data_IF_533021204589
#
_entry.id   IF_533021204589
#
_cell.length_a   1.000
_cell.length_b   1.000
_cell.length_c   1.000
_cell.angle_alpha   90.00
_cell.angle_beta   90.00
_cell.angle_gamma   90.00
#
_symmetry.space_group_name_H-M   'P 1'
#
loop_
_entity.id
_entity.type
_entity.pdbx_description
1 polymer ?
#
# COMPACT_ATOMS: atom_id res chain seq x y z
N UNK A 1 -43.27 -60.51 -63.90
CA UNK A 1 -42.12 -60.67 -63.22
C UNK A 1 -41.88 -60.59 -61.86
N UNK A 2 -42.23 -61.07 -60.74
CA UNK A 2 -40.94 -61.92 -60.32
C UNK A 2 -39.89 -60.91 -59.78
N UNK A 3 -39.31 -61.14 -58.28
CA UNK A 3 -39.46 -61.39 -57.26
C UNK A 3 -37.80 -61.19 -56.48
N UNK A 4 -37.67 -61.33 -55.54
CA UNK A 4 -36.55 -60.79 -54.09
C UNK A 4 -36.46 -59.60 -53.75
N UNK A 5 -35.75 -59.33 -52.64
CA UNK A 5 -35.54 -60.02 -51.18
C UNK A 5 -34.48 -58.93 -50.92
N UNK A 6 -34.72 -59.40 -49.39
CA UNK A 6 -33.52 -59.06 -48.01
C UNK A 6 -32.38 -57.28 -48.68
N UNK A 7 -32.34 -56.71 -47.88
CA UNK A 7 -32.34 -57.39 -46.47
C UNK A 7 -31.20 -56.13 -45.58
N UNK A 8 -32.08 -55.96 -44.29
CA UNK A 8 -31.23 -55.70 -42.99
C UNK A 8 -30.22 -54.19 -42.73
N UNK A 9 -30.53 -53.56 -41.61
CA UNK A 9 -29.32 -52.52 -40.87
C UNK A 9 -29.11 -51.51 -40.87
N UNK A 10 -29.49 -50.06 -40.43
CA UNK A 10 -28.46 -49.99 -39.57
C UNK A 10 -29.63 -48.92 -38.59
N UNK A 11 -28.67 -48.61 -37.09
CA UNK A 11 -29.63 -47.95 -35.76
C UNK A 11 -28.70 -46.78 -36.52
N UNK A 12 -29.69 -44.83 -35.84
CA UNK A 12 -29.83 -44.74 -34.33
C UNK A 12 -30.93 -43.94 -34.51
N UNK A 13 -31.62 -43.32 -33.40
CA UNK A 13 -30.73 -42.75 -32.23
C UNK A 13 -32.26 -42.36 -30.88
N UNK A 14 -31.80 -42.69 -29.34
CA UNK A 14 -32.61 -41.78 -28.42
C UNK A 14 -32.44 -40.26 -28.80
N UNK A 15 -33.41 -39.49 -28.82
CA UNK A 15 -33.44 -38.29 -28.03
C UNK A 15 -34.13 -37.88 -26.62
N UNK A 16 -33.87 -38.35 -25.80
CA UNK A 16 -34.64 -38.22 -24.62
C UNK A 16 -33.77 -36.19 -24.22
N UNK A 17 -35.18 -35.36 -24.52
CA UNK A 17 -35.11 -33.95 -24.50
C UNK A 17 -35.28 -33.38 -23.02
N UNK A 18 -33.87 -33.13 -22.49
CA UNK A 18 -33.73 -32.89 -20.96
C UNK A 18 -33.02 -31.63 -20.49
N UNK A 19 -33.54 -31.13 -19.77
CA UNK A 19 -34.29 -30.08 -18.84
C UNK A 19 -33.34 -28.57 -19.24
N UNK A 20 -34.50 -27.84 -18.93
CA UNK A 20 -34.21 -26.22 -19.02
C UNK A 20 -33.38 -25.42 -17.69
N UNK A 21 -32.61 -26.30 -17.30
CA UNK A 21 -31.92 -26.00 -16.54
C UNK A 21 -31.05 -24.83 -16.28
N UNK A 22 -30.28 -24.33 -17.56
CA UNK A 22 -29.59 -23.40 -18.29
C UNK A 22 -29.33 -21.72 -18.20
N UNK A 23 -30.80 -21.41 -17.56
CA UNK A 23 -30.94 -20.02 -17.52
C UNK A 23 -31.19 -19.41 -16.16
N UNK A 24 -31.30 -20.06 -15.02
CA UNK A 24 -31.62 -20.06 -13.87
C UNK A 24 -29.48 -19.64 -13.54
N UNK A 25 -29.04 -20.39 -13.64
CA UNK A 25 -27.27 -19.79 -13.87
C UNK A 25 -26.69 -18.53 -14.04
N UNK A 26 -27.72 -18.14 -14.49
CA UNK A 26 -27.08 -16.09 -15.03
C UNK A 26 -27.68 -14.74 -14.34
N UNK A 27 -28.23 -15.33 -13.25
CA UNK A 27 -28.32 -14.29 -12.37
C UNK A 27 -27.64 -14.82 -10.63
N UNK A 28 -26.56 -15.56 -10.57
CA UNK A 28 -25.83 -15.41 -9.50
C UNK A 28 -24.61 -14.59 -9.62
N UNK A 29 -25.26 -13.13 -8.71
CA UNK A 29 -24.47 -12.24 -8.70
C UNK A 29 -23.55 -12.79 -8.12
N UNK A 30 -22.17 -12.20 -9.10
CA UNK A 30 -20.93 -12.13 -8.38
C UNK A 30 -20.35 -11.17 -7.72
N UNK A 31 -20.83 -11.21 -6.45
CA UNK A 31 -20.09 -10.40 -5.09
C UNK A 31 -19.08 -10.66 -5.00
N UNK A 32 -18.20 -10.21 -5.62
CA UNK A 32 -16.70 -10.08 -5.45
C UNK A 32 -16.61 -9.67 -4.42
N UNK A 33 -16.03 -10.41 -3.07
CA UNK A 33 -16.05 -10.78 -1.34
C UNK A 33 -15.48 -9.06 -1.58
N UNK A 34 -15.26 -7.83 -1.51
CA UNK A 34 -14.41 -6.69 -1.00
C UNK A 34 -13.30 -7.15 0.25
N UNK A 35 -12.18 -7.70 -0.26
CA UNK A 35 -11.74 -8.56 0.67
C UNK A 35 -10.91 -7.87 1.79
N UNK A 36 -11.44 -7.18 2.62
CA UNK A 36 -11.23 -5.85 3.70
C UNK A 36 -10.22 -7.30 4.37
N UNK A 37 -9.07 -6.56 4.41
CA UNK A 37 -7.81 -6.59 4.79
C UNK A 37 -7.37 -7.27 6.31
N UNK A 38 -7.36 -8.66 6.67
CA UNK A 38 -7.12 -9.03 7.68
C UNK A 38 -6.39 -8.67 8.87
N UNK A 39 -6.55 -7.92 9.60
CA UNK A 39 -6.11 -7.61 10.92
C UNK A 39 -4.57 -7.97 11.02
N UNK A 40 -3.79 -9.11 10.85
CA UNK A 40 -2.57 -9.65 10.90
C UNK A 40 -2.36 -9.37 9.33
N UNK A 41 -2.94 -9.41 8.14
CA UNK A 41 -2.35 -8.15 6.60
C UNK A 41 -2.09 -7.09 7.38
N UNK A 42 -2.09 -6.22 7.72
CA UNK A 42 -2.45 -4.62 8.19
C UNK A 42 -1.33 -4.44 9.24
N UNK A 43 -1.23 -5.85 9.96
CA UNK A 43 -0.31 -5.20 11.35
C UNK A 43 1.07 -5.94 10.46
N UNK A 44 1.62 -6.86 9.90
CA UNK A 44 2.81 -7.15 8.89
C UNK A 44 2.97 -6.37 8.40
N UNK A 45 2.05 -5.26 7.32
CA UNK A 45 2.51 -4.40 6.61
C UNK A 45 3.13 -3.12 7.36
N UNK A 46 2.38 -2.90 8.17
CA UNK A 46 2.88 -1.62 9.37
C UNK A 46 4.30 -2.01 10.06
N UNK A 47 4.58 -3.36 10.44
CA UNK A 47 5.97 -3.74 10.59
C UNK A 47 6.88 -3.39 9.58
N UNK A 48 6.30 -3.63 9.19
CA UNK A 48 7.27 -3.37 6.96
C UNK A 48 7.64 -2.19 7.22
N UNK A 49 6.84 -1.30 7.18
CA UNK A 49 6.44 -0.03 6.86
C UNK A 49 7.61 0.67 8.02
N UNK A 50 7.30 0.50 9.35
CA UNK A 50 7.78 1.05 10.79
C UNK A 50 9.80 0.30 10.13
N UNK A 51 9.94 -1.21 9.58
CA UNK A 51 11.42 -1.33 9.42
C UNK A 51 11.89 -0.70 8.59
N UNK A 52 11.43 -0.86 7.65
CA UNK A 52 11.92 -0.21 6.55
C UNK A 52 12.02 1.45 6.35
N UNK A 53 10.83 1.99 7.40
CA UNK A 53 11.58 3.72 7.44
C UNK A 53 12.39 4.17 7.88
N UNK A 54 13.00 3.38 9.10
CA UNK A 54 13.50 3.63 9.87
C UNK A 54 15.20 3.07 9.60
N UNK A 55 15.46 2.11 8.79
CA UNK A 55 16.24 1.61 8.03
C UNK A 55 16.76 2.58 7.07
N UNK A 56 15.56 2.87 6.29
CA UNK A 56 15.93 3.59 5.15
C UNK A 56 15.95 5.40 5.53
N UNK A 57 15.90 5.72 7.16
CA UNK A 57 16.13 7.10 7.12
C UNK A 57 17.70 6.68 8.08
N UNK A 58 17.79 5.50 8.64
CA UNK A 58 19.35 5.54 9.32
C UNK A 58 20.35 5.48 7.82
N UNK A 59 20.09 4.72 7.13
CA UNK A 59 20.93 4.58 6.00
C UNK A 59 21.29 6.23 5.55
N UNK A 60 19.87 7.34 5.00
CA UNK A 60 19.93 8.18 4.79
C UNK A 60 21.34 9.07 5.20
N UNK A 61 20.55 9.27 6.66
CA UNK A 61 21.33 10.35 8.09
C UNK A 61 22.61 9.77 7.37
N UNK A 62 23.37 8.47 7.70
CA UNK A 62 24.57 7.91 7.33
C UNK A 62 25.28 8.57 6.20
N UNK A 63 24.44 8.64 5.06
CA UNK A 63 24.97 9.25 4.05
C UNK A 63 25.03 10.72 3.78
N UNK A 64 24.10 11.07 4.85
CA UNK A 64 24.46 12.57 4.73
C UNK A 64 25.54 13.01 5.25
N UNK A 65 25.69 12.42 6.18
CA UNK A 65 26.57 12.95 7.17
C UNK A 65 28.31 12.47 6.73
N UNK A 66 28.10 11.57 6.27
CA UNK A 66 29.52 10.87 5.30
C UNK A 66 29.68 11.64 4.73
N UNK A 67 28.93 12.72 3.88
CA UNK A 67 29.34 13.61 2.68
C UNK A 67 29.87 14.73 3.39
N UNK A 68 29.76 15.11 4.47
CA UNK A 68 30.43 16.55 5.08
C UNK A 68 29.73 17.77 4.42
N UNK A 69 28.46 17.28 4.13
CA UNK A 69 27.88 18.75 3.22
C UNK A 69 26.46 19.10 4.56
N UNK A 70 26.85 18.77 5.20
CA UNK A 70 25.81 19.58 6.21
C UNK A 70 26.60 18.84 8.24
N UNK A 71 26.34 20.02 8.20
CA UNK A 71 26.84 20.08 10.03
C UNK A 71 25.99 19.61 11.36
N UNK A 72 26.23 18.18 12.03
CA UNK A 72 24.81 17.40 12.42
C UNK A 72 24.45 18.70 13.59
N UNK A 73 23.56 18.79 13.85
CA UNK A 73 22.51 19.22 15.09
C UNK A 73 21.17 18.50 15.34
N UNK A 74 21.09 18.47 16.72
CA UNK A 74 20.16 17.89 17.50
C UNK A 74 18.83 16.91 16.91
N UNK A 75 18.26 17.69 15.93
CA UNK A 75 17.40 16.65 15.23
C UNK A 75 17.96 15.84 14.51
N UNK A 76 19.18 16.84 13.42
CA UNK A 76 19.70 15.52 12.44
C UNK A 76 20.51 14.64 12.94
N UNK A 77 19.92 13.82 13.89
CA UNK A 77 20.74 12.71 15.01
C UNK A 77 20.10 11.58 14.77
N UNK A 78 20.88 10.49 14.90
CA UNK A 78 19.93 9.11 14.86
C UNK A 78 18.60 8.94 15.76
N UNK A 79 19.33 9.39 17.07
CA UNK A 79 17.83 8.94 18.08
C UNK A 79 16.91 9.71 17.73
N UNK A 80 16.72 10.77 17.22
CA UNK A 80 15.37 11.62 16.92
C UNK A 80 15.02 11.25 15.65
N UNK A 81 15.81 11.13 14.57
CA UNK A 81 15.10 10.65 13.00
C UNK A 81 14.67 9.06 13.57
N UNK A 82 15.32 8.37 14.15
CA UNK A 82 14.88 6.90 13.64
C UNK A 82 13.65 6.50 14.94
N UNK A 83 13.38 7.65 16.07
CA UNK A 83 11.97 7.34 16.75
C UNK A 83 11.31 7.83 16.00
N UNK A 84 10.79 9.32 15.07
CA UNK A 84 10.15 10.04 14.74
C UNK A 84 9.79 9.55 13.29
N UNK A 85 10.90 8.13 12.66
CA UNK A 85 10.49 7.52 11.79
C UNK A 85 9.49 6.26 12.23
N UNK A 86 9.70 5.47 13.48
CA UNK A 86 8.97 4.75 13.26
C UNK A 86 7.35 5.15 13.84
N UNK A 87 7.65 6.56 14.53
CA UNK A 87 6.03 7.04 15.14
C UNK A 87 5.24 7.54 14.00
N UNK A 88 5.87 8.16 12.76
CA UNK A 88 5.38 8.31 11.73
C UNK A 88 4.93 6.80 11.21
N UNK A 89 5.70 6.48 10.82
CA UNK A 89 4.86 4.94 10.39
C UNK A 89 4.07 4.20 10.65
N UNK A 90 4.02 4.31 12.26
CA UNK A 90 3.04 3.82 13.03
C UNK A 90 1.61 4.43 13.11
N UNK A 91 2.02 5.80 13.28
CA UNK A 91 0.68 6.88 13.11
C UNK A 91 0.41 6.64 11.32
N UNK A 92 1.04 6.47 10.35
CA UNK A 92 0.13 6.06 9.19
C UNK A 92 -0.05 4.60 9.08
N UNK A 93 0.12 4.09 9.55
CA UNK A 93 -0.51 2.60 9.88
C UNK A 93 -1.87 2.55 10.52
N UNK A 94 -2.00 3.44 11.59
CA UNK A 94 -3.05 3.44 11.89
C UNK A 94 -4.45 4.41 11.09
N UNK A 95 -3.81 5.37 10.59
CA UNK A 95 -4.73 6.05 9.61
C UNK A 95 -5.42 5.04 8.91
N UNK A 96 -4.53 4.47 7.75
CA UNK A 96 -4.60 3.64 6.24
C UNK A 96 -5.60 2.12 7.52
N UNK A 97 -5.40 1.86 8.68
CA UNK A 97 -6.30 1.10 9.34
C UNK A 97 -7.47 1.41 9.91
N UNK A 98 -7.75 2.98 10.01
CA UNK A 98 -9.05 3.55 10.02
C UNK A 98 -9.85 3.69 8.63
N UNK A 99 -8.86 4.19 8.03
CA UNK A 99 -9.66 4.33 6.28
C UNK A 99 -10.01 3.42 5.83
N UNK A 100 -9.54 1.91 5.93
CA UNK A 100 -9.76 0.51 4.98
C UNK A 100 -11.09 -0.06 6.33
N UNK A 101 -11.63 0.57 7.06
CA UNK A 101 -12.50 0.49 7.83
C UNK A 101 -13.69 1.15 7.11
N UNK A 102 -13.53 2.55 7.15
CA UNK A 102 -14.49 3.80 7.30
C UNK A 102 -14.51 4.16 6.01
N UNK A 103 -13.86 3.76 4.71
CA UNK A 103 -13.51 4.72 3.57
C UNK A 103 -13.84 3.59 2.03
N UNK A 104 -14.66 3.19 1.07
CA UNK A 104 -14.57 2.84 -0.04
C UNK A 104 -13.45 2.93 -0.28
N UNK A 105 -12.77 3.70 -0.36
CA UNK A 105 -11.75 3.58 -1.65
C UNK A 105 -10.45 4.50 -0.43
N UNK A 106 -9.76 3.38 0.32
CA UNK A 106 -8.91 3.94 1.13
C UNK A 106 -7.20 4.21 0.38
N UNK A 107 -7.18 3.43 -0.47
CA UNK A 107 -5.61 4.09 -1.48
C UNK A 107 -5.78 5.42 -1.24
N UNK A 108 -6.69 5.68 -2.38
CA UNK A 108 -6.72 7.13 -2.70
C UNK A 108 -6.70 8.30 -1.86
N UNK A 109 -7.96 7.81 -0.62
CA UNK A 109 -7.53 8.94 0.70
C UNK A 109 -6.69 8.89 1.20
N UNK A 110 -5.88 7.69 1.53
CA UNK A 110 -4.50 7.74 2.07
C UNK A 110 -3.51 8.51 1.80
N UNK A 111 -3.74 8.30 0.48
CA UNK A 111 -2.58 8.87 -0.59
C UNK A 111 -2.59 10.80 -0.29
N UNK A 112 -4.05 10.98 -0.21
CA UNK A 112 -4.07 12.23 0.10
C UNK A 112 -3.86 12.88 1.79
N UNK A 113 -4.35 12.15 2.39
CA UNK A 113 -3.67 11.96 3.57
C UNK A 113 -2.09 12.08 3.87
N UNK A 114 -1.44 11.16 3.53
CA UNK A 114 0.10 11.04 3.40
C UNK A 114 0.54 12.59 2.81
N UNK A 115 -0.04 12.83 1.67
CA UNK A 115 0.11 14.13 0.85
C UNK A 115 0.23 15.27 1.74
N UNK A 116 -1.16 15.58 2.40
CA UNK A 116 -1.37 16.31 3.68
C UNK A 116 -0.49 16.59 5.21
N UNK A 117 -0.21 15.60 5.59
CA UNK A 117 0.77 14.99 6.33
C UNK A 117 2.13 15.28 6.56
N UNK A 118 2.85 14.92 5.05
CA UNK A 118 4.14 14.98 4.74
C UNK A 118 4.22 17.07 4.25
N UNK A 119 3.38 17.49 3.67
CA UNK A 119 3.45 19.08 3.73
C UNK A 119 3.29 19.47 5.37
N UNK A 120 2.49 19.06 6.35
CA UNK A 120 2.64 19.51 7.43
C UNK A 120 3.77 19.13 8.42
N UNK A 121 4.34 18.29 7.94
CA UNK A 121 5.88 18.10 8.55
C UNK A 121 6.87 18.25 8.27
N UNK A 122 6.94 19.34 6.89
CA UNK A 122 7.65 20.39 6.74
C UNK A 122 7.50 21.55 7.47
N UNK A 123 6.68 21.77 8.45
CA UNK A 123 5.82 22.92 9.40
C UNK A 123 6.91 23.03 10.56
N UNK A 124 7.74 21.98 11.06
CA UNK A 124 8.63 21.64 12.19
C UNK A 124 9.77 22.08 11.49
N UNK A 125 10.21 21.38 10.19
CA UNK A 125 11.48 21.83 9.59
C UNK A 125 11.76 23.32 9.24
N UNK A 126 11.01 23.89 9.26
CA UNK A 126 11.12 25.26 8.43
C UNK A 126 11.18 25.81 9.38
N UNK A 127 10.36 25.58 10.98
CA UNK A 127 10.50 26.15 12.39
C UNK A 127 11.91 26.15 12.63
N UNK A 128 12.46 25.07 12.59
CA UNK A 128 14.08 25.17 12.65
C UNK A 128 14.44 25.90 12.28
N UNK A 129 14.63 26.19 11.34
CA UNK A 129 15.17 26.83 10.33
C UNK A 129 15.54 28.45 10.89
N UNK A 130 14.40 28.76 11.55
CA UNK A 130 13.96 30.14 12.02
C UNK A 130 14.50 29.97 13.72
N UNK A 131 14.47 28.81 14.27
CA UNK A 131 14.04 28.97 15.83
C UNK A 131 15.94 28.48 16.45
N UNK A 132 16.38 27.65 16.06
CA UNK A 132 17.83 26.76 16.26
C UNK A 132 18.79 27.52 15.08
N UNK A 133 20.13 28.07 16.36
CA UNK A 133 20.80 28.93 15.31
C UNK A 133 22.18 27.85 15.08
N UNK A 134 21.84 26.34 14.87
CA UNK A 134 22.39 25.36 14.46
C UNK A 134 22.03 24.98 13.11
N UNK A 135 20.72 25.47 12.48
CA UNK A 135 20.05 24.41 11.86
C UNK A 135 20.96 25.33 10.53
N UNK A 136 20.85 25.07 9.05
CA UNK A 136 21.14 25.03 7.79
C UNK A 136 20.45 24.89 7.02
N UNK A 137 20.09 25.51 5.80
CA UNK A 137 19.11 25.54 4.68
C UNK A 137 19.61 23.54 4.42
N UNK A 138 20.40 23.13 4.11
CA UNK A 138 20.82 21.73 3.84
C UNK A 138 20.48 20.82 4.47
N UNK A 139 21.04 21.41 6.01
CA UNK A 139 20.30 20.21 7.13
C UNK A 139 19.03 19.92 7.16
N UNK A 140 17.85 21.55 6.99
CA UNK A 140 16.44 21.18 7.00
C UNK A 140 16.22 20.63 5.97
N UNK A 141 16.79 20.81 4.55
CA UNK A 141 16.09 20.10 3.28
C UNK A 141 16.48 18.14 3.80
N UNK A 142 17.46 18.19 4.37
CA UNK A 142 17.67 16.52 4.77
C UNK A 142 16.61 16.26 5.57
N UNK A 143 16.41 16.70 6.56
CA UNK A 143 15.08 16.48 6.87
C UNK A 143 13.98 16.32 6.29
N UNK A 144 13.89 17.45 5.61
CA UNK A 144 12.56 17.26 4.63
C UNK A 144 12.27 16.02 4.08
N UNK A 145 13.68 15.85 3.14
CA UNK A 145 13.93 14.47 2.67
C UNK A 145 13.40 12.66 3.14
N UNK A 146 13.58 13.23 4.43
CA UNK A 146 13.51 12.00 5.64
C UNK A 146 12.12 12.00 5.59
N UNK A 147 11.81 13.48 5.92
CA UNK A 147 9.84 13.18 6.06
C UNK A 147 9.33 12.49 4.45
N UNK A 148 10.00 13.00 3.36
CA UNK A 148 9.35 12.08 2.31
C UNK A 148 9.89 10.27 1.89
N UNK A 149 10.83 9.99 2.42
CA UNK A 149 11.16 8.38 2.45
C UNK A 149 10.29 7.67 3.61
N UNK A 150 9.95 8.45 4.71
CA UNK A 150 8.65 8.00 5.32
C UNK A 150 7.03 7.90 4.46
N UNK A 151 7.13 9.03 4.03
CA UNK A 151 5.64 9.39 3.02
C UNK A 151 6.08 8.35 2.38
N UNK A 152 7.32 7.69 1.44
CA UNK A 152 6.61 6.79 0.49
C UNK A 152 6.70 5.59 0.72
N UNK A 153 7.80 5.07 1.47
CA UNK A 153 7.43 3.85 2.06
C UNK A 153 6.45 3.16 2.72
N UNK A 154 5.46 4.09 3.60
CA UNK A 154 4.07 3.70 4.31
C UNK A 154 3.57 3.60 2.97
N UNK A 155 3.08 5.00 1.88
CA UNK A 155 2.25 4.85 1.03
C UNK A 155 2.07 3.27 0.11
N UNK A 156 3.89 3.16 -0.26
CA UNK A 156 4.21 1.64 -0.81
C UNK A 156 3.60 0.39 -0.40
N UNK A 157 3.96 0.44 1.11
CA UNK A 157 4.15 -0.82 2.04
C UNK A 157 2.46 -1.50 2.02
N UNK A 158 1.39 0.35 2.45
CA UNK A 158 -0.19 -0.01 3.08
C UNK A 158 -1.00 -0.30 2.06
N UNK A 159 -1.02 0.60 0.85
CA UNK A 159 -1.68 0.60 -0.15
C UNK A 159 -1.75 -0.72 -1.10
N UNK A 160 -1.86 -0.47 -2.17
CA UNK A 160 -2.27 -2.23 -3.22
C UNK A 160 -1.10 -1.25 -3.99
N UNK A 161 -0.19 -0.09 -4.33
CA UNK A 161 1.40 0.18 -5.08
C UNK A 161 2.24 -0.40 -4.50
N UNK A 162 2.79 -1.24 -3.61
CA UNK A 162 3.74 -2.25 -3.56
C UNK A 162 3.27 -3.76 -4.13
N UNK A 163 2.52 -4.28 -4.53
CA UNK A 163 2.24 -5.25 -5.42
C UNK A 163 1.91 -5.86 -6.49
N UNK A 164 2.59 -5.37 -7.22
CA UNK A 164 2.64 -6.02 -9.03
C UNK A 164 3.55 -7.34 -8.23
#
# INVERSE_FOLDING_TARGET
>A
MNLKHFGLSLRPTKRSFMPSDGVVRAAMSTVTPTVRPTRSVLARRGLTAVAVSVAANGLLLALVLASGAVQPFMPLSYPPVLFLSAVGAIGATLVYGVLSRRVENPDRTFLRVAVAALVLSFLPDIGILFGDPQATIPGVVALMAMHVVVAVVCVGALTKIGRE
#
